data_IF_652350652976
#
_entry.id   IF_652350652976
#
_cell.length_a   1.000
_cell.length_b   1.000
_cell.length_c   1.000
_cell.angle_alpha   90.00
_cell.angle_beta   90.00
_cell.angle_gamma   90.00
#
_symmetry.space_group_name_H-M   'P 1'
#
loop_
_entity.id
_entity.type
_entity.pdbx_description
1 polymer ?
#
# COMPACT_ATOMS: atom_id res chain seq x y z
N UNK A 1 15.88 -14.58 -16.43
CA UNK A 1 15.73 -14.01 -15.92
C UNK A 1 14.71 -13.92 -14.39
N UNK A 2 15.76 -14.84 -13.45
CA UNK A 2 14.45 -15.36 -12.25
C UNK A 2 13.77 -14.55 -12.17
N UNK A 3 12.11 -14.69 -11.59
CA UNK A 3 11.24 -14.18 -10.94
C UNK A 3 11.00 -15.09 -9.42
N UNK A 4 11.26 -13.94 -8.67
CA UNK A 4 10.48 -14.43 -7.25
C UNK A 4 9.19 -14.21 -7.09
N UNK A 5 8.50 -14.60 -6.67
CA UNK A 5 7.29 -14.47 -6.58
C UNK A 5 6.73 -14.51 -4.73
N UNK A 6 6.24 -13.53 -4.32
CA UNK A 6 5.84 -13.59 -2.21
C UNK A 6 4.21 -14.46 -2.36
N UNK A 7 3.98 -15.94 -2.87
CA UNK A 7 2.43 -16.34 -3.08
C UNK A 7 1.69 -15.62 -1.58
N UNK A 8 0.54 -15.34 -1.29
CA UNK A 8 -0.19 -15.22 -0.63
C UNK A 8 -0.60 -16.55 0.27
N UNK A 9 -1.14 -17.06 1.45
CA UNK A 9 -1.67 -17.58 2.24
C UNK A 9 -3.04 -17.36 2.72
N UNK A 10 -3.29 -15.90 3.25
CA UNK A 10 -4.81 -15.78 3.35
C UNK A 10 -5.39 -15.37 2.09
N UNK A 11 -4.77 -14.70 1.11
CA UNK A 11 -5.81 -14.40 -0.05
C UNK A 11 -6.46 -15.67 -0.75
N UNK A 12 -5.81 -16.64 -1.04
CA UNK A 12 -6.54 -17.52 -1.68
C UNK A 12 -7.75 -18.18 -1.03
N UNK A 13 -8.42 -17.86 0.03
CA UNK A 13 -9.97 -17.81 -0.15
C UNK A 13 -11.02 -16.49 0.89
N UNK A 14 -10.43 -15.13 0.40
CA UNK A 14 -10.71 -13.66 0.81
C UNK A 14 -11.27 -13.65 -0.53
N UNK A 15 -12.51 -13.15 -0.03
CA UNK A 15 -13.94 -12.94 -0.94
C UNK A 15 -13.36 -11.53 -1.62
N UNK A 16 -12.93 -10.47 -0.86
CA UNK A 16 -12.60 -9.76 -1.06
C UNK A 16 -10.84 -9.49 -2.62
N UNK A 17 -10.27 -10.48 -2.58
CA UNK A 17 -9.35 -11.33 -3.56
C UNK A 17 -10.14 -11.60 -4.53
N UNK A 18 -10.78 -11.02 -5.59
CA UNK A 18 -11.35 -11.89 -6.36
C UNK A 18 -10.77 -11.06 -7.58
N UNK A 19 -10.87 -12.00 -9.07
CA UNK A 19 -10.77 -10.58 -10.16
C UNK A 19 -11.67 -11.37 -10.80
N UNK A 20 -12.15 -10.58 -11.96
CA UNK A 20 -13.59 -10.81 -12.91
C UNK A 20 -12.60 -11.39 -14.14
N UNK A 21 -13.49 -12.37 -14.98
CA UNK A 21 -13.03 -13.07 -15.91
C UNK A 21 -11.96 -11.98 -16.83
N UNK A 22 -12.90 -10.83 -16.92
CA UNK A 22 -12.21 -10.09 -18.71
C UNK A 22 -10.87 -9.26 -17.62
N UNK A 23 -10.42 -9.50 -16.40
CA UNK A 23 -9.25 -8.76 -16.44
C UNK A 23 -8.16 -9.61 -16.43
N UNK A 24 -8.52 -11.22 -16.66
CA UNK A 24 -7.77 -12.17 -17.66
C UNK A 24 -7.96 -12.00 -19.18
N UNK A 25 -8.44 -11.81 -19.57
CA UNK A 25 -8.66 -11.40 -21.13
C UNK A 25 -8.46 -10.32 -21.79
N UNK A 26 -8.69 -9.27 -20.90
CA UNK A 26 -8.08 -7.65 -21.56
C UNK A 26 -7.54 -6.82 -20.83
N UNK A 27 -6.48 -7.43 -19.90
CA UNK A 27 -5.50 -6.90 -18.56
C UNK A 27 -4.72 -7.40 -19.12
N UNK A 28 -3.78 -7.16 -18.05
CA UNK A 28 -2.41 -6.78 -18.41
C UNK A 28 -1.69 -7.04 -16.90
N UNK A 29 -0.32 -7.59 -16.59
CA UNK A 29 0.23 -7.25 -15.47
C UNK A 29 0.39 -5.95 -15.23
N UNK A 30 -0.08 -5.37 -14.05
CA UNK A 30 -0.03 -4.12 -13.61
C UNK A 30 1.12 -4.11 -12.45
N UNK A 31 2.74 -3.35 -12.69
CA UNK A 31 3.55 -2.92 -11.58
C UNK A 31 3.05 -2.53 -10.71
N UNK A 32 2.35 -1.28 -10.80
CA UNK A 32 1.93 -0.30 -9.71
C UNK A 32 0.36 0.10 -9.89
N UNK A 33 -0.28 -0.49 -9.19
CA UNK A 33 -1.53 -0.62 -9.14
C UNK A 33 -2.43 0.94 -8.21
N UNK A 34 -2.28 1.70 -8.93
CA UNK A 34 -3.33 3.14 -8.31
C UNK A 34 -4.66 2.97 -7.68
N UNK A 35 -4.92 3.76 -6.15
CA UNK A 35 -6.11 3.62 -5.24
C UNK A 35 -6.98 3.71 -6.61
N UNK A 36 -8.51 2.99 -6.57
CA UNK A 36 -9.44 2.25 -7.27
C UNK A 36 -10.42 3.58 -6.86
N UNK A 37 -10.30 4.27 -5.65
CA UNK A 37 -11.25 4.79 -4.90
C UNK A 37 -11.03 6.21 -4.79
N UNK A 38 -10.02 6.44 -5.18
CA UNK A 38 -9.64 8.14 -5.55
C UNK A 38 -8.98 8.44 -7.13
N UNK A 39 -10.27 8.15 -7.71
CA UNK A 39 -10.27 8.76 -9.29
C UNK A 39 -10.38 10.29 -9.32
N UNK A 40 -9.55 10.73 -9.85
CA UNK A 40 -9.40 12.27 -10.14
C UNK A 40 -10.49 12.08 -11.13
N UNK A 41 -11.64 12.76 -11.21
CA UNK A 41 -12.66 12.93 -12.16
C UNK A 41 -13.52 12.08 -12.67
N UNK A 42 -14.05 11.37 -11.42
CA UNK A 42 -15.24 9.64 -12.01
C UNK A 42 -16.38 10.54 -11.82
N UNK A 43 -16.77 10.67 -12.73
CA UNK A 43 -18.30 11.57 -12.66
C UNK A 43 -19.53 10.25 -11.69
N UNK A 44 -19.38 9.13 -12.06
CA UNK A 44 -20.40 8.00 -11.50
C UNK A 44 -20.39 7.83 -9.77
N UNK A 45 -19.29 8.79 -9.01
CA UNK A 45 -19.61 8.71 -7.36
C UNK A 45 -20.01 10.34 -7.18
N UNK A 46 -21.47 10.35 -7.06
CA UNK A 46 -22.23 11.04 -6.76
C UNK A 46 -21.84 12.08 -4.77
N UNK A 47 -20.95 11.61 -4.48
CA UNK A 47 -20.49 11.46 -3.03
C UNK A 47 -18.97 12.21 -2.92
N UNK A 48 -19.57 13.53 -2.37
CA UNK A 48 -18.65 14.25 -1.99
C UNK A 48 -17.33 14.91 -2.50
N UNK A 49 -17.41 16.17 -2.41
CA UNK A 49 -15.78 16.76 -2.91
C UNK A 49 -14.87 15.93 -2.80
N UNK A 50 -13.76 15.67 -3.96
CA UNK A 50 -12.70 14.93 -3.49
C UNK A 50 -12.34 15.82 -2.30
N UNK A 51 -12.11 15.00 -1.15
CA UNK A 51 -11.40 15.63 0.19
C UNK A 51 -9.84 15.94 -0.56
N UNK A 52 -9.15 16.98 -0.04
CA UNK A 52 -7.68 17.33 -0.53
C UNK A 52 -7.30 16.25 0.06
N UNK A 53 -6.32 14.96 -0.74
CA UNK A 53 -5.58 14.07 -0.77
C UNK A 53 -4.17 14.76 0.30
N UNK A 54 -4.79 14.52 1.41
CA UNK A 54 -3.11 14.60 2.68
C UNK A 54 -2.01 13.34 3.08
N UNK A 55 -2.60 12.62 2.69
CA UNK A 55 -1.51 11.20 2.53
C UNK A 55 -1.66 10.11 1.28
N UNK A 56 -0.51 10.06 0.80
CA UNK A 56 -0.22 8.92 0.36
C UNK A 56 0.53 7.31 0.97
N UNK A 57 -0.50 6.17 1.23
CA UNK A 57 0.30 5.19 1.81
C UNK A 57 0.62 4.25 0.68
N UNK A 58 2.17 3.74 0.14
CA UNK A 58 2.50 2.25 -0.40
C UNK A 58 2.40 1.47 0.16
N UNK A 59 2.31 0.47 -0.52
CA UNK A 59 2.72 -0.98 0.21
C UNK A 59 2.39 -2.29 -1.25
N UNK A 60 3.30 -3.47 -0.20
CA UNK A 60 2.97 -4.40 -1.37
C UNK A 60 2.11 -5.58 -0.48
N UNK A 61 1.09 -6.36 -1.12
CA UNK A 61 0.86 -7.56 -1.10
C UNK A 61 -0.47 -7.77 0.29
N UNK A 62 -0.44 -8.31 0.89
CA UNK A 62 -1.96 -8.63 1.71
C UNK A 62 -1.87 -6.95 2.58
N UNK A 63 -1.31 -6.44 3.30
CA UNK A 63 -1.33 -5.57 4.07
C UNK A 63 -2.54 -4.21 3.46
N UNK A 64 -2.56 -3.98 2.10
CA UNK A 64 -3.44 -3.60 1.26
C UNK A 64 -4.45 -3.52 1.72
N UNK A 65 -5.45 -5.31 1.75
CA UNK A 65 -6.63 -5.47 2.40
C UNK A 65 -7.38 -4.84 3.86
N UNK A 66 -6.22 -4.61 4.56
CA UNK A 66 -6.28 -4.50 6.15
C UNK A 66 -6.35 -2.37 6.00
N UNK A 67 -5.71 -2.17 5.39
CA UNK A 67 -5.32 -0.79 5.36
C UNK A 67 -6.94 -0.22 4.61
N UNK A 68 -7.32 -0.74 3.40
CA UNK A 68 -8.45 -0.07 2.76
C UNK A 68 -9.64 -0.61 3.85
N UNK A 69 -10.06 -2.19 4.53
CA UNK A 69 -10.73 -1.95 5.54
C UNK A 69 -10.56 -1.25 6.28
N UNK A 70 -9.58 -0.36 7.19
CA UNK A 70 -9.51 0.08 8.00
C UNK A 70 -9.96 1.75 7.25
N UNK A 71 -9.43 2.11 6.64
CA UNK A 71 -10.03 3.52 5.86
C UNK A 71 -11.37 3.68 5.38
N UNK A 72 -12.27 2.62 5.33
CA UNK A 72 -13.71 2.18 5.23
C UNK A 72 -14.29 2.59 6.73
N UNK A 73 -13.60 1.70 7.53
CA UNK A 73 -14.73 2.02 8.75
C UNK A 73 -14.18 2.94 9.39
N UNK A 74 -12.87 4.04 9.25
CA UNK A 74 -12.54 4.73 9.96
C UNK A 74 -13.97 5.84 9.37
N UNK A 75 -14.04 5.94 8.00
CA UNK A 75 -14.61 6.76 6.89
C UNK A 75 -13.39 7.63 6.19
N UNK A 76 -12.33 7.38 6.55
CA UNK A 76 -10.83 8.24 6.04
C UNK A 76 -11.59 8.56 4.44
N UNK A 77 -10.99 10.04 4.28
CA UNK A 77 -11.42 10.07 2.68
C UNK A 77 -10.14 11.03 2.21
N UNK A 78 -9.39 11.21 2.83
CA UNK A 78 -7.92 11.90 2.81
C UNK A 78 -6.68 11.64 1.97
N UNK A 79 -6.94 10.11 2.14
CA UNK A 79 -5.54 9.09 2.35
C UNK A 79 -5.81 8.09 0.68
N UNK A 80 -4.96 8.46 0.31
CA UNK A 80 -4.84 7.31 -0.85
C UNK A 80 -3.88 6.24 -0.44
N UNK A 81 -4.29 4.75 -1.01
CA UNK A 81 -3.38 3.50 -0.98
C UNK A 81 -3.36 2.72 -2.41
N UNK A 82 -1.86 3.27 -2.29
CA UNK A 82 -1.26 2.59 -3.69
C UNK A 82 -0.64 1.13 -3.39
N UNK A 83 -0.26 0.45 -4.52
CA UNK A 83 0.00 -0.77 -4.49
C UNK A 83 1.15 -0.55 -5.01
N UNK A 84 2.32 -1.13 -4.81
CA UNK A 84 3.74 -1.81 -5.58
C UNK A 84 3.73 -3.36 -5.34
N UNK A 85 3.52 -3.66 -7.02
CA UNK A 85 2.96 -5.35 -7.13
C UNK A 85 4.44 -5.95 -7.71
N UNK A 86 5.11 -5.19 -8.17
CA UNK A 86 6.57 -5.44 -8.05
C UNK A 86 7.76 -4.84 -7.86
N UNK A 87 8.47 -4.97 -7.17
CA UNK A 87 9.60 -4.00 -6.05
C UNK A 87 10.74 -4.37 -7.13
N UNK A 88 10.79 -5.48 -7.89
CA UNK A 88 12.44 -5.23 -8.71
C UNK A 88 12.14 -5.70 -10.18
N UNK A 89 12.59 -5.02 -11.49
CA UNK A 89 12.91 -3.71 -11.40
C UNK A 89 11.45 -2.73 -11.31
N UNK A 90 11.42 -1.48 -10.57
CA UNK A 90 10.85 -0.89 -10.06
C UNK A 90 10.24 -0.09 -10.69
N UNK A 91 9.17 0.19 -11.43
CA UNK A 91 8.48 0.85 -12.65
C UNK A 91 8.39 2.26 -12.09
N UNK A 92 9.85 3.30 -11.66
CA UNK A 92 9.89 4.16 -11.31
C UNK A 92 8.62 5.18 -11.82
N UNK A 93 8.00 4.73 -13.50
CA UNK A 93 7.29 6.05 -14.13
C UNK A 93 6.09 5.68 -13.99
N UNK A 94 5.70 4.14 -14.11
CA UNK A 94 4.35 4.29 -13.20
C UNK A 94 4.28 4.81 -12.03
N UNK A 95 5.15 4.62 -10.67
CA UNK A 95 5.27 5.00 -9.59
C UNK A 95 5.16 6.70 -9.48
N UNK A 96 6.44 6.99 -10.48
CA UNK A 96 5.72 8.86 -10.42
C UNK A 96 4.33 9.38 -10.65
N UNK A 97 3.82 8.69 -11.77
CA UNK A 97 2.43 9.10 -12.05
C UNK A 97 1.28 8.98 -11.13
N UNK A 98 1.65 7.98 -10.34
CA UNK A 98 0.41 7.32 -9.60
C UNK A 98 0.16 8.02 -8.12
N UNK A 99 1.84 8.42 -7.91
CA UNK A 99 1.97 9.31 -6.71
C UNK A 99 2.00 11.20 -7.07
N UNK A 100 2.02 11.31 -8.20
CA UNK A 100 2.32 12.77 -8.28
C UNK A 100 1.00 13.14 -8.81
N UNK A 101 -0.20 12.14 -9.39
CA UNK A 101 -1.54 12.54 -8.94
C UNK A 101 -2.14 13.59 -8.08
N UNK A 102 -1.05 12.88 -6.91
CA UNK A 102 -1.91 13.72 -5.54
C UNK A 102 -0.68 15.11 -5.31
N UNK A 103 -1.21 16.43 -4.31
CA UNK A 103 -0.72 17.49 -4.21
C UNK A 103 0.72 16.79 -3.92
N UNK A 104 1.80 17.78 -3.66
CA UNK A 104 3.66 17.30 -3.48
C UNK A 104 2.99 17.37 -1.58
N UNK A 105 2.77 18.36 -1.39
CA UNK A 105 2.53 18.21 0.37
C UNK A 105 1.59 17.29 1.13
N UNK A 106 1.05 16.31 0.28
CA UNK A 106 0.35 14.99 1.08
C UNK A 106 1.89 13.66 1.28
N UNK A 107 1.24 13.54 2.67
CA UNK A 107 2.68 12.78 3.17
C UNK A 107 2.90 11.46 2.50
N UNK A 108 3.69 10.66 2.35
CA UNK A 108 4.22 9.95 1.81
C UNK A 108 4.77 8.41 2.97
N UNK A 109 3.64 7.60 2.97
CA UNK A 109 4.19 6.38 3.89
C UNK A 109 4.31 5.27 3.30
N UNK A 110 5.43 4.35 3.78
CA UNK A 110 5.32 3.54 3.29
C UNK A 110 5.00 2.00 4.37
N UNK A 111 4.10 1.54 4.19
CA UNK A 111 3.48 0.49 5.16
C UNK A 111 3.74 -0.92 4.74
N UNK A 112 4.44 -1.65 5.90
CA UNK A 112 4.47 -3.10 5.62
C UNK A 112 3.91 -3.52 6.94
N UNK A 113 4.14 -5.22 6.64
CA UNK A 113 3.25 -5.72 8.22
C UNK A 113 4.80 -6.59 8.63
N UNK A 114 6.24 -7.08 7.84
CA UNK A 114 7.17 -7.19 7.83
C UNK A 114 8.05 -5.88 8.76
N UNK A 115 9.15 -6.50 9.74
CA UNK A 115 10.08 -5.89 11.08
C UNK A 115 10.57 -5.16 10.08
N UNK A 116 11.28 -3.85 10.61
CA UNK A 116 11.54 -2.61 9.62
C UNK A 116 13.03 -3.09 9.12
N UNK A 117 14.06 -3.93 9.62
CA UNK A 117 14.90 -4.40 9.43
C UNK A 117 14.95 -5.77 8.13
N UNK A 118 13.44 -5.79 7.69
CA UNK A 118 13.01 -6.95 6.80
C UNK A 118 12.00 -6.62 5.54
N UNK A 119 11.07 -7.11 4.88
CA UNK A 119 10.48 -6.47 3.70
C UNK A 119 11.49 -6.08 3.04
N UNK A 120 10.70 -4.79 2.59
CA UNK A 120 11.06 -4.20 1.35
C UNK A 120 11.58 -2.61 1.99
N UNK A 121 11.18 -2.02 3.33
CA UNK A 121 11.81 -1.13 3.68
C UNK A 121 13.43 -0.40 3.06
N UNK A 122 13.99 -1.39 3.40
CA UNK A 122 15.78 -1.15 3.40
C UNK A 122 16.21 -0.69 1.90
N UNK A 123 14.98 -1.57 1.38
CA UNK A 123 15.07 -1.56 -0.23
C UNK A 123 14.27 -0.45 -1.06
N UNK A 124 13.29 -0.16 -0.52
CA UNK A 124 12.50 0.64 -1.12
C UNK A 124 12.28 2.24 -0.44
N UNK A 125 12.89 2.62 0.00
CA UNK A 125 12.81 3.86 1.19
C UNK A 125 14.01 4.44 0.52
N UNK A 126 15.50 4.42 -0.28
CA UNK A 126 16.14 4.59 -0.35
C UNK A 126 15.79 5.37 -2.45
N UNK A 127 15.29 4.59 -2.34
CA UNK A 127 14.60 4.41 -4.09
C UNK A 127 13.21 5.58 -4.41
N UNK A 128 12.36 5.58 -3.34
CA UNK A 128 11.41 6.68 -2.91
C UNK A 128 11.46 7.93 -2.95
N UNK A 129 12.71 7.99 -1.78
CA UNK A 129 13.46 9.40 -1.49
C UNK A 129 14.02 10.09 -2.66
N UNK A 130 14.86 9.73 -3.31
CA UNK A 130 15.53 9.68 -4.67
C UNK A 130 14.31 10.23 -5.54
N UNK A 131 13.25 9.73 -6.07
CA UNK A 131 12.71 9.61 -7.00
C UNK A 131 11.45 10.50 -6.64
N UNK A 132 11.24 11.43 -5.69
CA UNK A 132 10.02 12.07 -5.06
C UNK A 132 10.64 13.14 -4.18
N UNK A 133 12.05 12.80 -3.72
CA UNK A 133 12.68 13.96 -3.12
C UNK A 133 11.88 14.64 -2.03
N UNK A 134 11.39 13.50 -1.03
CA UNK A 134 10.28 13.63 0.18
C UNK A 134 10.92 12.29 1.19
N UNK A 135 10.73 12.67 2.19
CA UNK A 135 10.65 12.16 3.63
C UNK A 135 9.36 11.29 3.02
N UNK A 136 9.70 9.82 3.33
CA UNK A 136 9.05 8.76 3.67
C UNK A 136 8.66 8.48 4.93
N UNK A 137 7.68 8.29 5.13
CA UNK A 137 7.40 7.88 6.80
C UNK A 137 7.05 5.88 6.63
N UNK A 138 7.55 5.59 7.64
CA UNK A 138 7.14 4.18 7.74
C UNK A 138 6.70 3.93 9.18
N UNK A 139 5.12 2.88 8.30
CA UNK A 139 4.45 2.26 9.34
C UNK A 139 4.56 0.52 9.17
N UNK A 140 4.93 0.03 10.12
CA UNK A 140 4.95 -1.37 9.92
C UNK A 140 5.89 -2.02 11.71
N UNK A 141 6.26 -3.20 11.89
CA UNK A 141 6.78 -3.81 12.85
C UNK A 141 7.96 -3.25 12.68
N UNK A 142 8.17 -2.96 14.47
CA UNK A 142 10.13 -2.56 14.74
C UNK A 142 10.61 -3.38 14.69
N UNK A 143 12.15 -3.13 13.84
CA UNK A 143 13.23 -4.27 13.69
C UNK A 143 12.88 -5.40 15.13
N UNK A 144 13.19 -6.21 14.52
CA UNK A 144 13.37 -7.66 15.26
C UNK A 144 14.41 -8.24 14.55
N UNK A 145 15.08 -9.34 15.24
CA UNK A 145 15.90 -10.75 14.99
C UNK A 145 14.51 -12.00 14.42
N UNK A 146 13.65 -11.97 14.71
CA UNK A 146 12.13 -13.14 14.28
C UNK A 146 11.20 -12.27 13.28
N UNK A 147 11.20 -12.69 12.34
CA UNK A 147 10.58 -12.17 11.60
C UNK A 147 8.90 -12.07 11.91
N UNK A 148 8.22 -12.83 13.08
CA UNK A 148 7.25 -12.67 13.84
C UNK A 148 6.96 -13.03 14.93
N UNK A 149 6.51 -12.32 16.40
CA UNK A 149 6.61 -12.94 17.37
C UNK A 149 5.26 -14.45 17.56
N UNK A 150 6.22 -15.15 18.64
CA UNK A 150 5.05 -16.19 18.68
C UNK A 150 3.84 -16.33 19.49
N UNK A 151 3.45 -15.22 20.35
CA UNK A 151 1.99 -15.26 20.51
C UNK A 151 0.85 -14.39 19.73
N UNK A 152 -0.37 -14.79 19.46
CA UNK A 152 -1.29 -14.46 17.97
C UNK A 152 -1.66 -13.27 18.88
N UNK A 153 -1.84 -13.08 20.36
CA UNK A 153 -2.51 -11.56 21.25
C UNK A 153 -1.71 -10.45 20.67
N UNK A 154 0.04 -10.73 20.62
CA UNK A 154 0.59 -9.26 20.52
C UNK A 154 1.28 -9.35 18.88
N UNK A 155 0.89 -10.47 18.39
CA UNK A 155 0.50 -10.74 16.67
C UNK A 155 -0.22 -9.54 16.22
N UNK A 156 -1.74 -10.03 16.50
CA UNK A 156 -3.15 -8.80 16.22
C UNK A 156 -2.99 -7.37 16.95
N UNK A 157 -2.00 -7.54 18.13
CA UNK A 157 -2.16 -5.94 18.55
C UNK A 157 -1.00 -4.97 17.97
N UNK A 158 0.46 -5.61 17.19
CA UNK A 158 0.83 -4.92 16.24
C UNK A 158 0.10 -4.12 14.97
N UNK A 159 -0.55 -5.77 14.75
CA UNK A 159 -1.01 -5.37 13.25
C UNK A 159 -1.95 -4.46 13.19
N UNK A 160 -2.67 -3.89 14.64
CA UNK A 160 -3.68 -3.02 14.57
C UNK A 160 -2.72 -1.67 14.38
N UNK A 161 -1.84 -1.73 15.45
CA UNK A 161 -0.66 -0.79 15.82
C UNK A 161 -0.35 -0.40 14.08
N UNK A 162 0.23 -1.23 13.28
CA UNK A 162 1.05 -0.54 12.04
C UNK A 162 -0.04 0.29 11.35
N UNK A 163 -1.17 -0.54 10.82
CA UNK A 163 -2.50 -0.05 10.30
C UNK A 163 -2.89 1.63 11.15
N UNK A 164 -2.92 1.68 12.15
CA UNK A 164 -3.54 2.91 13.00
C UNK A 164 -1.69 4.03 12.67
N UNK A 165 -0.91 3.44 12.38
CA UNK A 165 0.21 4.10 12.57
C UNK A 165 0.09 4.84 10.57
N UNK A 166 -0.15 3.89 9.91
CA UNK A 166 -0.02 4.37 8.44
C UNK A 166 -1.19 5.43 8.11
N UNK A 167 -2.15 5.87 8.96
CA UNK A 167 -3.28 6.81 8.79
C UNK A 167 -2.50 7.96 9.33
N UNK A 168 -1.81 8.04 10.70
CA UNK A 168 -1.24 8.80 11.67
C UNK A 168 -0.40 9.90 11.21
N UNK A 169 0.67 8.86 10.96
CA UNK A 169 1.74 9.80 10.38
C UNK A 169 1.54 10.94 9.25
#
# INVERSE_FOLDING_TARGET
KPLILMTPKSLLRAEFSTSRAEDFIRGKFHEIIPDPVVRIGDPSRKTQKPARIERVILCCGKVYFDLVSHREKEKISNTAIIRIEQLYPLDETQLRAAVEAFPKKARLVWCQEEPQNMGAWTFIEPRLRALFDREVGYAGRGASASPAVGALALHKREQACLIGEAFSI
#
